data_IF_889961609790
#
_entry.id   IF_889961609790
#
_cell.length_a   1.000
_cell.length_b   1.000
_cell.length_c   1.000
_cell.angle_alpha   90.00
_cell.angle_beta   90.00
_cell.angle_gamma   90.00
#
_symmetry.space_group_name_H-M   'P 1'
#
loop_
_entity.id
_entity.type
_entity.pdbx_description
1 polymer ?
#
# COMPACT_ATOMS: atom_id res chain seq x y z
N UNK A 1 -14.65 19.62 -9.97
CA UNK A 1 -14.08 20.07 -8.47
C UNK A 1 -13.76 18.76 -7.56
N UNK A 2 -14.84 18.31 -7.37
CA UNK A 2 -14.36 16.80 -6.07
C UNK A 2 -13.85 15.75 -6.86
N UNK A 3 -13.85 15.55 -7.98
CA UNK A 3 -13.15 14.25 -8.48
C UNK A 3 -11.77 14.19 -8.23
N UNK A 4 -11.18 15.57 -8.62
CA UNK A 4 -9.70 15.63 -8.54
C UNK A 4 -9.20 15.70 -7.10
N UNK A 5 -10.36 16.00 -5.94
CA UNK A 5 -9.90 16.28 -4.71
C UNK A 5 -9.74 14.50 -4.23
N UNK A 6 -10.83 13.67 -4.59
CA UNK A 6 -11.20 12.28 -4.28
C UNK A 6 -9.41 11.51 -5.02
N UNK A 7 -8.86 11.55 -6.23
CA UNK A 7 -8.35 11.24 -6.89
C UNK A 7 -7.00 11.47 -6.02
N UNK A 8 -6.86 12.85 -5.78
CA UNK A 8 -5.00 12.82 -4.33
C UNK A 8 -5.42 12.29 -3.42
N UNK A 9 -6.74 12.39 -2.63
CA UNK A 9 -6.78 11.36 -1.40
C UNK A 9 -6.74 10.20 -1.75
N UNK A 10 -7.31 9.41 -2.73
CA UNK A 10 -6.92 7.79 -3.12
C UNK A 10 -5.30 7.89 -3.57
N UNK A 11 -4.86 8.67 -3.86
CA UNK A 11 -3.22 8.32 -4.37
C UNK A 11 -2.15 8.97 -2.80
N UNK A 12 -2.77 9.54 -1.73
CA UNK A 12 -2.08 9.64 -0.70
C UNK A 12 -2.50 8.35 0.61
N UNK A 13 -3.36 7.75 -0.04
CA UNK A 13 -3.83 6.76 1.14
C UNK A 13 -3.30 5.33 0.76
N UNK A 14 -2.78 5.68 -1.04
CA UNK A 14 -2.45 3.93 -1.67
C UNK A 14 -0.71 4.64 -1.13
N UNK A 15 -0.07 5.44 -1.16
CA UNK A 15 1.44 5.89 -0.81
C UNK A 15 1.28 5.36 0.96
N UNK A 16 0.82 5.82 1.46
CA UNK A 16 0.53 5.43 2.71
C UNK A 16 0.80 3.86 3.16
N UNK A 17 -0.23 3.32 2.60
CA UNK A 17 -0.93 1.98 2.56
C UNK A 17 1.06 1.29 2.24
N UNK A 18 0.90 1.31 0.97
CA UNK A 18 2.53 0.72 0.51
C UNK A 18 4.15 1.13 1.75
N UNK A 19 3.57 2.54 2.20
CA UNK A 19 5.08 2.79 3.35
C UNK A 19 4.83 1.78 4.13
N UNK A 20 3.28 1.49 5.04
CA UNK A 20 3.07 0.87 5.70
C UNK A 20 3.47 -0.60 5.84
N UNK A 21 3.29 -0.84 4.26
CA UNK A 21 3.74 -1.81 3.85
C UNK A 21 4.95 -3.07 3.84
N UNK A 22 5.86 -2.10 3.50
CA UNK A 22 7.29 -1.92 3.57
C UNK A 22 7.65 -1.76 4.88
N UNK A 23 7.12 -1.15 6.03
CA UNK A 23 7.60 -0.96 7.17
C UNK A 23 7.16 -2.61 8.15
N UNK A 24 6.13 -2.92 7.58
CA UNK A 24 6.03 -4.27 8.35
C UNK A 24 7.08 -5.25 7.91
N UNK A 25 6.83 -5.06 6.43
CA UNK A 25 8.27 -6.24 5.98
C UNK A 25 9.77 -6.03 7.05
N UNK A 26 9.87 -5.25 7.00
CA UNK A 26 11.30 -4.75 7.50
C UNK A 26 11.03 -4.95 9.02
N UNK A 27 10.09 -5.05 9.44
CA UNK A 27 10.10 -5.43 11.17
C UNK A 27 9.56 -7.06 11.21
N UNK A 28 8.76 -7.41 10.61
CA UNK A 28 8.78 -9.21 10.35
C UNK A 28 10.23 -9.61 9.83
N UNK A 29 11.03 -9.39 9.20
CA UNK A 29 12.62 -9.34 9.22
C UNK A 29 13.69 -9.18 10.43
N UNK A 30 13.19 -7.92 11.21
CA UNK A 30 14.35 -7.88 11.80
C UNK A 30 13.52 -8.53 13.57
N UNK A 31 12.21 -8.49 13.60
CA UNK A 31 11.80 -9.35 14.90
C UNK A 31 11.61 -10.94 14.70
N UNK A 32 11.18 -11.29 13.78
CA UNK A 32 10.97 -12.64 13.86
C UNK A 32 11.70 -13.43 13.40
N UNK A 33 12.49 -14.42 13.95
CA UNK A 33 13.39 -15.29 13.69
C UNK A 33 13.45 -16.47 13.01
N UNK A 34 12.41 -16.63 12.34
CA UNK A 34 11.81 -17.73 11.25
C UNK A 34 10.67 -16.90 10.40
N UNK A 35 10.59 -15.92 9.53
CA UNK A 35 9.28 -15.23 9.02
C UNK A 35 8.76 -16.50 8.02
N UNK A 36 7.76 -17.01 8.54
CA UNK A 36 7.02 -17.81 7.23
C UNK A 36 6.35 -17.11 5.91
N UNK A 37 6.62 -17.90 5.03
CA UNK A 37 6.14 -17.34 3.99
C UNK A 37 4.75 -16.46 3.82
N UNK A 38 3.92 -17.16 4.88
CA UNK A 38 2.65 -16.50 4.50
C UNK A 38 2.06 -15.50 5.24
N UNK A 39 3.77 -14.76 6.06
CA UNK A 39 3.42 -13.37 6.37
C UNK A 39 3.70 -12.65 5.60
N UNK A 40 4.34 -12.55 4.24
CA UNK A 40 4.77 -12.00 3.52
C UNK A 40 3.23 -11.78 2.03
N UNK A 41 2.71 -13.38 2.25
CA UNK A 41 1.71 -13.05 1.66
C UNK A 41 0.87 -12.12 2.35
N UNK A 42 0.46 -11.76 3.30
CA UNK A 42 -0.24 -10.33 3.89
C UNK A 42 0.54 -9.10 3.30
N UNK A 43 1.53 -9.01 3.56
CA UNK A 43 2.26 -8.11 2.76
C UNK A 43 2.06 -7.60 1.34
N UNK A 44 2.52 -8.83 0.54
CA UNK A 44 2.09 -8.63 -0.68
C UNK A 44 0.72 -7.97 -1.15
N UNK A 45 -0.79 -9.04 -0.49
CA UNK A 45 -1.59 -8.27 -0.76
C UNK A 45 -1.67 -7.01 -0.33
N UNK A 46 -1.30 -6.38 0.65
CA UNK A 46 -1.44 -4.57 1.08
C UNK A 46 -0.65 -3.71 0.16
N UNK A 47 0.27 -4.27 -0.28
CA UNK A 47 1.15 -3.51 -1.32
C UNK A 47 0.26 -3.61 -2.72
N UNK A 48 -0.44 -5.05 -2.95
CA UNK A 48 -1.39 -4.61 -4.55
C UNK A 48 -2.38 -3.69 -4.38
N UNK A 49 -3.00 -3.90 -3.30
CA UNK A 49 -3.94 -2.73 -2.64
C UNK A 49 -3.45 -1.16 -2.46
N UNK A 50 -2.74 -0.79 -2.29
CA UNK A 50 -2.24 0.58 -2.36
C UNK A 50 -1.60 0.69 -3.84
N UNK A 51 -1.24 -0.09 -4.70
CA UNK A 51 -1.24 0.17 -6.06
C UNK A 51 -2.08 0.46 -6.72
N UNK A 52 -3.54 -0.38 -6.97
CA UNK A 52 -4.53 -0.34 -7.37
C UNK A 52 -5.31 1.05 -6.77
N UNK A 53 -4.77 1.47 -5.37
CA UNK A 53 -5.51 2.81 -5.08
C UNK A 53 -4.55 3.62 -6.09
N UNK A 54 -3.61 3.81 -6.12
CA UNK A 54 -2.49 5.23 -7.02
C UNK A 54 -3.05 5.00 -8.06
N UNK A 55 -3.67 3.60 -9.36
CA UNK A 55 -3.81 3.65 -10.33
C UNK A 55 -4.98 4.32 -10.42
N UNK A 56 -6.06 4.11 -9.64
CA UNK A 56 -8.11 4.24 -9.67
C UNK A 56 -7.83 6.18 -9.45
N UNK A 57 -6.50 6.63 -8.55
CA UNK A 57 -6.55 7.90 -8.47
C UNK A 57 -5.61 8.16 -9.19
N UNK A 58 -4.76 8.20 -9.78
CA UNK A 58 -4.25 9.11 -10.84
C UNK A 58 -5.14 8.58 -12.14
N UNK A 59 -6.10 8.26 -12.03
CA UNK A 59 -7.11 7.39 -13.61
C UNK A 59 -8.20 8.90 -12.85
N UNK A 60 -8.45 9.13 -11.67
CA UNK A 60 -9.42 10.34 -11.37
C UNK A 60 -8.94 11.38 -11.26
N UNK A 61 -7.49 11.66 -11.47
CA UNK A 61 -6.92 13.07 -12.04
C UNK A 61 -7.12 13.45 -13.39
N UNK A 62 -7.12 12.38 -14.38
CA UNK A 62 -7.38 12.62 -15.30
C UNK A 62 -8.67 13.48 -15.75
#
# INVERSE_FOLDING_TARGET
MSIKVLGILAILIGIWQIAIAQKMYQDIRRHVKNPKINIFFGVTICLVIGVIFLMVGGSLLR
#
